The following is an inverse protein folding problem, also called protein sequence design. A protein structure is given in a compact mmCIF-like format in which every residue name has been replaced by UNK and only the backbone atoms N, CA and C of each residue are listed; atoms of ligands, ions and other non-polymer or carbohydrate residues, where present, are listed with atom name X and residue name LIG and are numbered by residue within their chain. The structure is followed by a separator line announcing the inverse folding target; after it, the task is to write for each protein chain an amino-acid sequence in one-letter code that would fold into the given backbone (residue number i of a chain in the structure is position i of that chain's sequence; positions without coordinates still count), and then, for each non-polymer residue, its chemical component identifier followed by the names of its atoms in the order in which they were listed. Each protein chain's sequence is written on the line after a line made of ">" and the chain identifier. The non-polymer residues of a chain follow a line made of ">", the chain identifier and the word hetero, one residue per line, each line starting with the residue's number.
data_IF_245637061130
#
_entry.id   IF_245637061130
#
_cell.length_a   1.000
_cell.length_b   1.000
_cell.length_c   1.000
_cell.angle_alpha   90.00
_cell.angle_beta   90.00
_cell.angle_gamma   90.00
#
_symmetry.space_group_name_H-M   'P 1'
#
loop_
_entity.id
_entity.type
_entity.pdbx_description
1 polymer ?
#
# COMPACT_ATOMS: atom_id res chain seq x y z
N UNK A 1 13.27 3.93 -1.63
CA UNK A 1 12.13 3.44 -0.54
C UNK A 1 12.06 1.62 -1.05
N UNK A 2 11.94 1.07 -1.91
CA UNK A 2 11.38 -0.20 -2.01
C UNK A 2 12.71 -1.07 -0.87
N UNK A 3 14.28 -0.49 -0.60
CA UNK A 3 15.51 -1.42 -0.14
C UNK A 3 14.59 -1.56 1.41
N UNK A 4 14.04 -0.33 1.58
CA UNK A 4 13.79 -0.26 3.04
C UNK A 4 12.28 -1.23 3.79
N UNK A 5 11.51 -1.44 2.76
CA UNK A 5 10.92 -2.17 2.74
C UNK A 5 10.86 -3.30 2.27
N UNK A 6 11.73 -3.80 1.20
CA UNK A 6 12.06 -5.20 1.08
C UNK A 6 13.68 -5.14 0.26
N UNK A 7 14.35 -5.54 1.63
CA UNK A 7 15.88 -5.71 1.04
C UNK A 7 15.89 -6.66 -0.51
N UNK A 8 15.23 -7.82 -0.30
CA UNK A 8 15.50 -8.92 -1.66
C UNK A 8 14.36 -8.10 -2.60
N UNK A 9 13.34 -7.38 -2.43
CA UNK A 9 12.96 -6.95 -4.13
C UNK A 9 14.00 -5.52 -4.92
N UNK A 10 15.02 -4.92 -4.01
CA UNK A 10 16.15 -4.33 -4.54
C UNK A 10 17.26 -5.24 -4.50
N UNK A 11 17.66 -6.47 -3.98
CA UNK A 11 18.32 -7.09 -4.80
C UNK A 11 18.13 -7.56 -5.86
N UNK A 12 16.85 -8.13 -6.34
CA UNK A 12 15.87 -8.53 -7.73
C UNK A 12 16.44 -7.17 -8.74
N UNK A 13 16.43 -5.87 -8.17
CA UNK A 13 16.35 -4.66 -8.99
C UNK A 13 17.68 -4.81 -9.40
N UNK A 14 19.11 -5.24 -7.98
CA UNK A 14 20.19 -5.10 -9.24
C UNK A 14 20.51 -6.08 -10.02
N UNK A 15 20.14 -7.45 -9.49
CA UNK A 15 20.44 -8.29 -10.47
C UNK A 15 19.59 -8.05 -12.02
N UNK A 16 18.37 -7.42 -12.32
CA UNK A 16 17.77 -6.88 -13.41
C UNK A 16 18.77 -5.82 -14.04
N UNK A 17 19.07 -4.96 -13.91
CA UNK A 17 20.06 -4.26 -14.05
C UNK A 17 21.39 -4.38 -14.35
N UNK A 18 22.31 -5.65 -13.96
CA UNK A 18 23.18 -6.71 -14.30
C UNK A 18 22.87 -7.64 -15.52
N UNK A 19 21.23 -7.42 -15.97
CA UNK A 19 21.22 -8.67 -17.05
C UNK A 19 21.35 -9.99 -16.45
N UNK A 20 21.08 -9.99 -15.16
CA UNK A 20 20.53 -11.59 -14.79
C UNK A 20 19.38 -11.48 -13.49
N UNK A 21 18.62 -10.70 -13.67
CA UNK A 21 17.43 -11.13 -12.77
C UNK A 21 16.10 -11.39 -13.50
N UNK A 22 15.03 -11.75 -12.95
CA UNK A 22 13.60 -12.19 -13.41
C UNK A 22 13.02 -10.76 -14.20
N UNK A 23 12.27 -11.32 -15.15
CA UNK A 23 11.73 -10.49 -15.90
C UNK A 23 9.93 -10.13 -14.64
N UNK A 24 10.23 -8.57 -14.61
CA UNK A 24 9.19 -8.01 -13.54
C UNK A 24 7.59 -8.63 -14.38
N UNK A 25 6.85 -9.10 -13.24
CA UNK A 25 5.54 -9.04 -13.07
C UNK A 25 4.44 -7.39 -14.29
N UNK A 26 3.42 -8.11 -14.78
CA UNK A 26 2.70 -7.11 -15.85
C UNK A 26 2.15 -6.01 -14.43
N UNK A 27 1.98 -4.58 -14.24
CA UNK A 27 1.28 -4.40 -13.40
C UNK A 27 -0.13 -4.43 -13.79
N UNK A 28 -0.80 -5.06 -11.76
CA UNK A 28 -2.45 -4.66 -11.96
C UNK A 28 -3.13 -3.71 -12.84
N UNK A 29 -4.18 -4.17 -12.83
CA UNK A 29 -5.28 -3.19 -13.28
C UNK A 29 -5.51 -2.27 -12.36
N UNK A 30 -5.18 -2.80 -10.77
CA UNK A 30 -5.27 -1.68 -9.56
C UNK A 30 -3.96 -0.92 -9.63
N UNK A 31 -3.15 -1.23 -10.05
CA UNK A 31 -1.52 -0.66 -9.99
C UNK A 31 -2.14 0.67 -11.54
N UNK A 32 -2.43 0.08 -11.85
CA UNK A 32 -2.46 1.26 -13.19
C UNK A 32 -3.57 2.33 -13.20
N UNK A 33 -4.55 1.84 -12.47
CA UNK A 33 -5.63 2.79 -11.70
C UNK A 33 -5.51 3.43 -10.67
N UNK A 34 -4.36 3.17 -9.85
CA UNK A 34 -3.40 3.84 -9.09
C UNK A 34 -3.09 5.11 -9.47
N UNK A 35 -2.14 4.26 -10.65
CA UNK A 35 -1.06 5.51 -11.31
C UNK A 35 -1.89 7.10 -12.18
N UNK A 36 -3.46 6.15 -12.64
CA UNK A 36 -3.97 7.52 -13.29
C UNK A 36 -4.68 8.41 -12.42
N UNK A 37 -4.76 7.80 -11.39
CA UNK A 37 -5.69 8.40 -10.21
C UNK A 37 -3.91 9.80 -10.19
N UNK A 38 -3.16 9.18 -9.01
CA UNK A 38 -1.55 10.10 -8.83
C UNK A 38 -1.03 10.64 -10.30
N UNK A 39 -1.38 10.16 -11.44
CA UNK A 39 -1.11 11.78 -12.56
C UNK A 39 -2.39 12.59 -12.69
N UNK A 40 -3.41 12.30 -12.34
CA UNK A 40 -4.37 13.51 -12.17
C UNK A 40 -4.34 14.39 -11.05
N UNK A 41 -4.17 13.64 -9.66
CA UNK A 41 -3.98 14.46 -8.51
C UNK A 41 -2.50 15.64 -8.65
N UNK A 42 -1.66 14.93 -9.69
CA UNK A 42 -0.52 16.09 -9.76
C UNK A 42 -0.69 16.66 -10.97
N UNK A 43 -1.54 16.43 -11.79
CA UNK A 43 -1.62 17.55 -12.95
C UNK A 43 -2.92 19.02 -12.17
N UNK A 44 -3.74 18.35 -11.21
CA UNK A 44 -5.04 19.35 -10.84
C UNK A 44 -3.61 20.06 -9.88
N UNK A 45 -3.09 19.74 -9.39
CA UNK A 45 -2.16 20.47 -8.31
C UNK A 45 -1.46 21.60 -9.24
N UNK A 46 -0.64 21.10 -10.13
CA UNK A 46 -0.01 21.82 -11.05
C UNK A 46 -0.83 23.20 -12.08
N UNK A 47 -2.00 22.56 -12.01
CA UNK A 47 -3.46 23.79 -12.53
C UNK A 47 -3.52 24.92 -11.60
N UNK A 48 -3.60 24.35 -10.56
CA UNK A 48 -3.30 25.90 -9.07
C UNK A 48 -2.42 26.19 -9.23
N UNK A 49 -1.09 25.80 -9.31
CA UNK A 49 0.27 26.29 -9.20
C UNK A 49 0.11 27.51 -10.55
N UNK A 50 0.04 26.91 -11.68
CA UNK A 50 0.06 28.12 -12.61
C UNK A 50 -1.21 29.05 -13.16
N UNK A 51 -1.87 28.95 -11.81
CA UNK A 51 -3.07 30.16 -11.26
C UNK A 51 -2.28 31.27 -10.49
N UNK A 52 -1.60 30.41 -9.47
CA UNK A 52 -0.66 31.57 -8.36
C UNK A 52 0.96 31.92 -8.80
N UNK A 53 1.35 31.52 -9.45
CA UNK A 53 2.46 32.15 -9.99
C UNK A 53 3.03 31.78 -11.51
N UNK A 54 4.72 32.12 -11.73
CA UNK A 54 5.26 31.46 -13.10
C UNK A 54 6.01 30.07 -12.76
N UNK A 55 5.93 29.08 -12.96
CA UNK A 55 5.83 27.70 -13.20
C UNK A 55 6.52 26.77 -14.29
N UNK A 56 7.94 26.34 -14.40
CA UNK A 56 8.44 25.80 -15.57
C UNK A 56 8.60 24.32 -15.38
N UNK A 57 8.20 24.10 -16.23
CA UNK A 57 7.99 22.38 -16.59
C UNK A 57 9.30 21.77 -17.23
N UNK A 58 9.92 20.65 -16.43
CA UNK A 58 11.18 19.87 -17.08
C UNK A 58 10.44 18.37 -17.61
N UNK A 59 10.61 18.41 -18.82
CA UNK A 59 10.18 17.57 -19.57
C UNK A 59 11.18 16.33 -19.61
N UNK A 60 10.16 15.08 -19.04
CA UNK A 60 10.99 13.73 -18.94
C UNK A 60 11.63 13.13 -20.29
N UNK A 61 10.38 13.32 -21.48
CA UNK A 61 10.90 12.80 -22.61
C UNK A 61 11.80 13.16 -23.19
N UNK A 62 13.28 13.09 -22.37
CA UNK A 62 14.83 13.40 -22.72
C UNK A 62 15.72 12.46 -21.86
N UNK A 63 16.94 12.58 -22.73
CA UNK A 63 18.19 11.80 -21.31
C UNK A 63 17.96 12.38 -20.30
N UNK A 64 18.15 11.97 -19.26
CA UNK A 64 18.25 12.32 -18.06
C UNK A 64 19.11 13.50 -17.51
N UNK A 65 20.70 13.21 -18.08
CA UNK A 65 21.73 14.59 -18.17
C UNK A 65 21.18 15.56 -18.60
N UNK A 66 20.03 15.58 -19.59
CA UNK A 66 19.50 17.42 -20.07
C UNK A 66 18.48 17.97 -19.39
N UNK A 67 18.02 17.06 -18.92
CA UNK A 67 16.84 17.09 -17.60
C UNK A 67 17.34 17.60 -16.37
N UNK A 68 18.65 17.43 -15.93
CA UNK A 68 19.12 17.88 -14.71
C UNK A 68 19.89 18.99 -15.02
N UNK A 69 20.30 19.24 -16.17
CA UNK A 69 20.74 20.57 -16.72
C UNK A 69 19.71 21.60 -17.12
N UNK A 70 18.48 21.28 -17.33
CA UNK A 70 17.08 22.07 -18.08
C UNK A 70 16.88 22.43 -15.88
N UNK A 71 16.86 21.58 -15.56
CA UNK A 71 16.55 21.74 -13.94
C UNK A 71 17.59 22.85 -13.32
N UNK A 72 18.98 22.97 -13.50
CA UNK A 72 19.85 23.54 -12.96
C UNK A 72 19.31 25.00 -13.61
N UNK A 73 19.45 25.00 -15.06
CA UNK A 73 19.12 26.56 -15.56
C UNK A 73 17.60 27.22 -15.08
N UNK A 74 16.87 25.93 -14.79
CA UNK A 74 15.23 26.67 -14.78
C UNK A 74 15.53 27.65 -12.99
N UNK A 75 16.61 27.11 -11.91
CA UNK A 75 16.69 27.26 -10.42
C UNK A 75 17.41 28.66 -10.91
N UNK A 76 18.50 28.89 -11.89
CA UNK A 76 18.60 29.95 -11.72
C UNK A 76 17.98 31.20 -11.95
N UNK A 77 17.39 30.66 -13.02
CA UNK A 77 16.13 31.35 -13.89
C UNK A 77 15.16 32.33 -12.47
N UNK A 78 14.86 31.23 -11.50
CA UNK A 78 14.09 31.75 -9.96
C UNK A 78 12.35 31.71 -10.54
N UNK A 79 11.59 31.09 -11.21
CA UNK A 79 10.15 30.83 -10.98
C UNK A 79 10.03 30.31 -9.56
N UNK A 80 8.66 30.88 -9.60
CA UNK A 80 8.33 30.31 -8.02
C UNK A 80 8.14 28.65 -8.55
N UNK A 81 7.91 28.02 -9.06
CA UNK A 81 7.83 26.72 -8.77
C UNK A 81 8.73 26.02 -10.34
N UNK A 82 9.68 25.20 -10.05
CA UNK A 82 10.13 23.97 -11.23
C UNK A 82 9.18 22.52 -10.95
N UNK A 83 8.22 22.25 -11.98
CA UNK A 83 7.61 20.80 -11.81
C UNK A 83 8.28 20.39 -12.84
N UNK A 84 8.41 18.60 -11.84
CA UNK A 84 9.36 17.64 -12.78
C UNK A 84 10.81 17.87 -12.41
N UNK A 85 11.63 18.43 -11.99
CA UNK A 85 13.07 18.62 -11.58
C UNK A 85 13.61 17.45 -11.57
N UNK A 86 14.28 17.09 -12.32
CA UNK A 86 15.55 16.29 -12.56
C UNK A 86 16.66 16.70 -11.20
N UNK A 87 17.13 16.07 -10.48
CA UNK A 87 18.28 16.19 -9.56
C UNK A 87 19.35 15.00 -9.48
N UNK A 88 20.66 14.93 -9.21
CA UNK A 88 21.20 14.31 -9.18
C UNK A 88 22.63 14.67 -8.47
N UNK A 89 23.24 13.49 -7.88
CA UNK A 89 24.26 13.93 -6.85
C UNK A 89 24.99 12.64 -6.54
N UNK A 90 26.44 12.36 -6.86
CA UNK A 90 27.40 10.78 -6.70
C UNK A 90 26.39 9.53 -7.23
N UNK A 91 26.17 8.81 -6.98
CA UNK A 91 25.13 7.74 -6.71
C UNK A 91 23.61 7.95 -6.55
N UNK A 92 23.24 8.82 -6.55
CA UNK A 92 21.64 9.25 -6.37
C UNK A 92 21.25 10.01 -7.14
N UNK A 93 20.30 9.98 -7.99
CA UNK A 93 19.14 10.68 -8.88
C UNK A 93 17.68 10.51 -8.71
N UNK A 94 17.02 11.56 -9.59
CA UNK A 94 15.87 11.13 -9.46
C UNK A 94 15.15 12.24 -9.85
N UNK A 95 13.57 12.61 -9.79
CA UNK A 95 12.49 13.43 -10.14
C UNK A 95 11.76 13.63 -8.86
N UNK A 96 12.04 15.38 -8.67
CA UNK A 96 10.87 15.73 -7.65
C UNK A 96 9.93 16.33 -8.45
N UNK A 97 8.54 15.92 -7.79
CA UNK A 97 7.30 16.55 -8.61
C UNK A 97 7.07 18.14 -8.49
N UNK A 98 7.54 18.72 -7.32
CA UNK A 98 7.70 20.46 -7.11
C UNK A 98 9.30 20.69 -6.59
N UNK A 99 9.36 21.92 -6.91
CA UNK A 99 10.48 22.88 -6.35
C UNK A 99 10.01 23.64 -6.00
N UNK A 100 9.46 24.77 -5.00
CA UNK A 100 8.98 25.49 -4.64
C UNK A 100 10.31 26.39 -4.38
N UNK A 101 9.81 28.12 -4.22
CA UNK A 101 11.10 28.79 -4.40
C UNK A 101 10.58 29.55 -3.21
N UNK A 102 10.71 30.16 -2.33
CA UNK A 102 11.30 30.30 -0.57
C UNK A 102 12.14 32.10 -1.01
N UNK A 103 12.16 32.83 -0.22
CA UNK A 103 12.17 34.26 0.15
C UNK A 103 13.92 33.67 0.90
N UNK A 104 14.44 33.24 0.85
CA UNK A 104 15.70 33.17 1.75
C UNK A 104 17.01 32.26 1.17
N UNK A 105 18.21 33.65 1.02
CA UNK A 105 19.04 33.60 0.25
C UNK A 105 20.41 32.51 0.23
N UNK A 106 20.35 32.69 -0.73
CA UNK A 106 21.45 31.31 -1.44
C UNK A 106 22.55 31.62 -2.45
N UNK A 107 23.18 30.59 -3.38
CA UNK A 107 23.62 30.57 -4.58
C UNK A 107 23.03 30.90 -5.52
N UNK A 108 21.95 30.60 -5.55
CA UNK A 108 20.88 30.83 -6.97
C UNK A 108 20.71 32.18 -6.94
N UNK A 109 21.11 33.24 -5.39
CA UNK A 109 20.38 34.62 -5.70
C UNK A 109 19.65 35.23 -4.29
N UNK A 110 18.80 36.15 -3.72
CA UNK A 110 17.62 36.62 -2.57
C UNK A 110 17.43 35.29 -2.20
N UNK A 111 16.85 33.87 -3.21
CA UNK A 111 15.95 33.18 -3.01
C UNK A 111 16.58 31.48 -2.86
N UNK A 112 15.35 30.21 -2.33
CA UNK A 112 16.45 28.86 -2.55
C UNK A 112 14.50 28.28 -2.55
N UNK A 113 15.01 27.30 -3.13
CA UNK A 113 14.06 26.05 -3.14
C UNK A 113 13.71 24.95 -1.97
N UNK A 114 12.54 24.49 -1.81
CA UNK A 114 12.20 23.83 -1.10
C UNK A 114 11.52 22.46 -1.90
N UNK A 115 11.75 21.07 -1.43
CA UNK A 115 11.06 19.96 -2.33
C UNK A 115 9.99 19.81 -1.57
N UNK A 116 8.67 19.41 -2.99
CA UNK A 116 7.48 19.12 -2.65
C UNK A 116 6.73 18.44 -3.41
N UNK A 117 6.23 17.21 -3.10
CA UNK A 117 5.73 15.86 -3.23
C UNK A 117 4.22 15.38 -3.39
N UNK A 118 3.09 15.27 -4.39
CA UNK A 118 2.16 15.04 -4.28
C UNK A 118 1.91 13.72 -4.12
N UNK A 119 0.74 13.74 -3.14
CA UNK A 119 0.46 11.98 -2.96
C UNK A 119 -0.98 11.88 -2.52
N UNK A 120 -1.79 11.37 -2.87
CA UNK A 120 -3.26 10.66 -3.50
C UNK A 120 -3.99 10.21 -1.37
N UNK A 121 -2.77 10.05 -1.37
CA UNK A 121 -3.33 9.54 0.54
C UNK A 121 -3.29 10.68 1.23
N UNK A 122 -4.46 10.91 2.25
CA UNK A 122 -4.93 12.22 3.21
C UNK A 122 -3.83 11.89 4.11
N UNK A 123 -2.67 10.87 4.50
CA UNK A 123 -1.87 10.70 5.16
C UNK A 123 -0.15 10.64 5.06
N UNK A 124 0.40 11.54 5.56
CA UNK A 124 1.83 11.45 5.26
C UNK A 124 2.59 10.08 6.00
N UNK A 125 3.50 9.57 4.82
CA UNK A 125 3.71 8.11 5.42
C UNK A 125 5.41 7.94 5.71
N UNK A 126 6.15 7.93 6.55
CA UNK A 126 7.45 7.84 7.08
C UNK A 126 8.44 7.35 5.86
N UNK A 127 7.63 6.60 4.89
CA UNK A 127 8.43 6.40 3.56
C UNK A 127 8.82 7.73 2.53
N UNK A 128 7.59 8.94 2.51
CA UNK A 128 7.55 9.61 1.88
C UNK A 128 8.92 10.67 1.93
N UNK A 129 8.78 10.96 3.80
CA UNK A 129 10.17 11.49 4.35
C UNK A 129 11.54 11.31 3.86
N UNK A 130 11.93 10.00 3.42
CA UNK A 130 12.66 9.72 2.74
C UNK A 130 13.49 9.53 1.49
N UNK A 131 12.24 10.24 0.63
CA UNK A 131 12.52 10.24 -0.37
C UNK A 131 12.78 12.25 -0.36
N UNK A 132 11.98 12.83 0.31
CA UNK A 132 12.47 13.94 0.41
C UNK A 132 13.72 14.97 0.72
N UNK A 133 13.62 13.55 1.64
CA UNK A 133 15.38 14.66 2.55
C UNK A 133 16.31 14.05 1.21
N UNK A 134 16.57 13.33 0.82
CA UNK A 134 17.66 12.57 -0.63
C UNK A 134 17.06 13.80 -1.67
N UNK A 135 16.01 14.25 -1.94
CA UNK A 135 16.16 15.33 -2.88
C UNK A 135 16.29 16.77 -2.24
N UNK A 136 16.13 17.32 -0.88
CA UNK A 136 16.83 17.97 -0.37
C UNK A 136 18.10 18.32 -0.78
N UNK A 137 18.73 17.20 -0.12
CA UNK A 137 20.69 16.80 -0.02
C UNK A 137 20.86 16.98 -1.60
N UNK A 138 19.92 16.31 -2.79
CA UNK A 138 20.82 16.85 -3.74
C UNK A 138 20.79 17.81 -4.47
N UNK A 139 19.75 19.01 -3.60
CA UNK A 139 19.26 20.34 -4.13
C UNK A 139 20.39 20.99 -3.15
N UNK A 140 20.64 20.55 -2.10
CA UNK A 140 21.74 21.26 -1.52
C UNK A 140 23.33 21.96 -2.23
N UNK A 141 24.03 21.15 -3.19
CA UNK A 141 25.19 21.56 -3.90
C UNK A 141 24.50 23.18 -4.69
N UNK A 142 22.96 22.74 -5.04
CA UNK A 142 22.93 23.78 -6.32
C UNK A 142 22.77 24.87 -5.97
N UNK A 143 22.17 25.50 -4.68
CA UNK A 143 21.95 26.30 -4.14
C UNK A 143 22.66 26.81 -2.64
N UNK A 144 24.04 26.14 -2.48
CA UNK A 144 25.35 26.30 -1.53
C UNK A 144 24.66 26.24 0.31
N UNK A 145 23.40 25.42 0.36
CA UNK A 145 22.43 25.43 1.26
C UNK A 145 21.59 24.57 1.46
N UNK A 146 21.33 23.78 2.73
CA UNK A 146 20.14 23.16 2.93
C UNK A 146 19.39 23.73 3.02
N UNK A 147 18.19 23.17 2.67
CA UNK A 147 16.22 23.13 2.43
C UNK A 147 16.42 23.19 4.06
N UNK A 148 15.38 24.15 4.87
CA UNK A 148 14.80 23.74 6.42
C UNK A 148 13.56 22.94 5.84
N UNK A 149 12.81 22.83 5.36
CA UNK A 149 11.24 22.04 5.41
C UNK A 149 11.47 21.39 3.68
N UNK A 150 10.59 20.20 4.24
CA UNK A 150 9.93 19.95 2.53
C UNK A 150 8.59 19.62 2.70
N UNK A 151 7.51 19.02 1.49
CA UNK A 151 6.00 18.73 1.76
C UNK A 151 5.95 17.91 1.09
N UNK A 152 5.01 17.28 1.66
CA UNK A 152 4.04 16.51 0.99
C UNK A 152 2.69 17.24 0.95
N UNK A 153 1.79 17.57 0.07
CA UNK A 153 0.26 17.77 -0.69
C UNK A 153 -0.32 16.61 -0.95
N UNK A 154 -1.30 16.49 0.76
CA UNK A 154 -2.25 15.40 0.33
C UNK A 154 -3.34 15.35 -0.45
N UNK A 155 -4.06 14.32 -1.09
CA UNK A 155 -5.19 14.00 -1.53
C UNK A 155 -6.31 14.95 -0.90
N UNK A 156 -6.17 15.71 0.24
CA UNK A 156 -7.48 16.19 0.57
C UNK A 156 -7.28 17.66 0.42
N UNK A 157 -6.06 18.25 -0.65
CA UNK A 157 -5.12 19.70 -0.89
C UNK A 157 -4.80 19.99 0.53
N UNK A 158 -4.64 19.19 1.59
CA UNK A 158 -3.62 19.91 2.35
C UNK A 158 -2.09 19.81 2.37
N UNK A 159 -1.33 20.40 2.82
CA UNK A 159 0.32 20.72 3.13
C UNK A 159 0.91 20.19 4.36
N UNK A 160 1.45 19.21 4.63
CA UNK A 160 2.03 18.36 5.54
C UNK A 160 3.50 19.12 5.02
N UNK A 161 4.41 20.04 6.35
CA UNK A 161 5.82 20.62 6.32
C UNK A 161 6.84 19.93 6.98
N UNK A 162 8.04 19.40 6.90
CA UNK A 162 8.78 18.61 7.84
C UNK A 162 9.36 19.70 7.72
N UNK A 163 10.45 19.36 8.81
CA UNK A 163 11.83 19.95 9.07
C UNK A 163 12.96 19.34 8.72
N UNK A 164 13.67 19.18 8.07
CA UNK A 164 14.96 17.91 7.34
C UNK A 164 15.57 17.64 8.82
N UNK A 165 15.89 18.61 9.39
CA UNK A 165 16.97 18.45 10.56
C UNK A 165 15.99 17.70 11.45
N UNK A 166 14.87 16.79 11.78
CA UNK A 166 14.18 15.81 12.55
C UNK A 166 15.16 14.39 11.81
N UNK A 167 15.01 14.55 10.29
CA UNK A 167 15.09 13.53 9.52
C UNK A 167 16.10 13.10 9.35
N UNK A 168 17.22 13.93 9.53
CA UNK A 168 18.55 13.70 8.65
C UNK A 168 19.31 12.55 8.99
N UNK A 169 19.21 12.33 9.87
CA UNK A 169 20.12 11.22 10.69
C UNK A 169 19.83 9.59 9.97
N UNK A 170 18.32 9.68 10.48
CA UNK A 170 17.76 8.67 9.52
C UNK A 170 18.22 8.02 8.35
N UNK A 171 17.59 9.06 7.47
CA UNK A 171 17.89 9.07 6.13
C UNK A 171 19.16 9.39 5.54
N UNK A 172 20.15 9.45 6.55
CA UNK A 172 21.62 9.34 6.35
C UNK A 172 21.98 7.95 6.38
N UNK A 173 21.46 7.28 7.34
CA UNK A 173 21.91 5.80 7.76
C UNK A 173 21.03 4.91 7.11
N UNK A 174 19.83 5.31 6.17
CA UNK A 174 19.12 4.61 5.17
C UNK A 174 19.52 4.62 4.32
N UNK A 175 20.59 5.66 3.69
CA UNK A 175 21.18 5.62 2.58
C UNK A 175 22.28 4.78 2.58
N UNK A 176 23.16 5.24 3.23
CA UNK A 176 24.66 4.58 3.99
C UNK A 176 24.64 2.88 3.50
N UNK A 177 23.03 2.50 4.15
CA UNK A 177 22.65 1.05 4.46
C UNK A 177 22.34 0.50 2.90
N UNK A 178 22.11 1.63 1.57
CA UNK A 178 21.61 1.28 0.28
C UNK A 178 22.93 1.12 -0.18
N UNK A 179 23.79 2.09 -0.06
CA UNK A 179 25.01 1.72 -0.81
C UNK A 179 26.14 1.09 -0.69
N UNK A 180 26.00 0.91 1.04
CA UNK A 180 26.90 -0.68 1.47
C UNK A 180 26.21 -2.08 0.46
N UNK A 181 25.23 -1.99 0.43
CA UNK A 181 24.25 -3.25 0.10
C UNK A 181 24.62 -3.20 -1.61
N UNK A 182 24.56 -2.18 -2.27
CA UNK A 182 24.58 -2.11 -4.05
C UNK A 182 26.18 -2.11 -4.28
N UNK A 183 27.33 -2.04 -3.15
CA UNK A 183 28.34 -1.92 -3.51
C UNK A 183 28.85 -3.21 -2.88
N UNK A 184 28.23 -4.25 -2.28
CA UNK A 184 28.32 -5.59 -2.01
C UNK A 184 27.28 -6.25 -1.30
N UNK A 185 26.67 -6.62 -2.08
CA UNK A 185 25.43 -7.31 -1.77
C UNK A 185 25.59 -8.44 -1.11
N UNK A 186 24.76 -8.49 0.03
CA UNK A 186 24.47 -9.63 1.22
C UNK A 186 22.96 -10.74 0.70
N UNK A 187 23.63 -12.29 0.89
CA UNK A 187 22.00 -12.97 0.71
C UNK A 187 20.79 -12.49 1.41
N UNK A 188 20.16 -12.54 0.05
CA UNK A 188 18.52 -12.04 0.64
C UNK A 188 17.84 -13.20 -0.07
N UNK A 189 16.15 -13.33 0.79
CA UNK A 189 15.48 -14.40 0.24
C UNK A 189 14.06 -14.12 0.34
N UNK A 190 12.92 -14.63 -0.53
CA UNK A 190 11.60 -14.18 -0.30
C UNK A 190 10.66 -14.19 0.88
N UNK A 191 10.32 -12.82 1.46
CA UNK A 191 9.91 -12.82 2.56
C UNK A 191 8.64 -11.91 2.21
N UNK A 192 7.69 -12.49 2.57
CA UNK A 192 6.36 -11.71 2.40
C UNK A 192 6.47 -10.47 3.57
N UNK A 193 6.05 -8.98 2.45
CA UNK A 193 6.13 -7.91 3.64
C UNK A 193 4.70 -7.34 2.89
N UNK A 194 4.48 -6.31 3.69
CA UNK A 194 2.84 -5.23 3.24
C UNK A 194 3.29 -4.70 1.63
N UNK A 195 4.61 -4.46 0.98
CA UNK A 195 4.78 -4.16 -0.88
C UNK A 195 4.39 -4.87 -1.45
N UNK A 196 4.15 -6.68 -1.24
CA UNK A 196 3.98 -7.54 -2.09
C UNK A 196 2.87 -7.43 -2.97
N UNK A 197 1.79 -6.78 -2.89
CA UNK A 197 0.81 -6.75 -3.59
C UNK A 197 0.62 -6.19 -5.04
N UNK A 198 1.72 -5.25 -4.81
CA UNK A 198 2.24 -3.83 -5.74
C UNK A 198 3.67 -4.45 -6.45
N UNK A 199 3.85 -5.32 -5.65
CA UNK A 199 5.63 -5.96 -5.87
C UNK A 199 5.68 -5.80 -7.32
N UNK A 200 6.22 -5.36 -8.21
CA UNK A 200 6.67 -5.88 -9.84
C UNK A 200 7.17 -7.37 -9.63
N UNK A 201 7.95 -7.97 -8.37
CA UNK A 201 8.62 -9.05 -8.22
C UNK A 201 7.88 -10.03 -7.29
N UNK A 202 6.41 -9.81 -7.45
CA UNK A 202 5.84 -10.85 -6.63
C UNK A 202 5.72 -11.82 -7.61
N UNK A 203 5.23 -12.37 -8.68
CA UNK A 203 5.53 -13.49 -9.37
C UNK A 203 6.55 -14.60 -9.13
N UNK A 204 7.85 -13.78 -9.41
CA UNK A 204 8.95 -14.55 -8.82
C UNK A 204 9.15 -15.11 -7.48
N UNK A 205 8.82 -14.32 -6.45
CA UNK A 205 8.56 -14.48 -5.09
C UNK A 205 7.57 -15.45 -4.95
N UNK A 206 6.78 -15.56 -5.65
CA UNK A 206 5.81 -17.31 -5.61
C UNK A 206 5.79 -18.26 -6.03
N UNK A 207 6.71 -18.11 -7.48
CA UNK A 207 7.27 -19.31 -7.65
C UNK A 207 8.71 -19.81 -6.96
N UNK A 208 9.25 -18.68 -6.51
CA UNK A 208 10.61 -19.34 -5.07
C UNK A 208 9.37 -20.14 -4.23
N UNK A 209 8.34 -19.60 -3.74
CA UNK A 209 7.75 -20.18 -3.05
C UNK A 209 6.80 -21.44 -2.77
N UNK A 210 6.73 -21.51 -3.85
CA UNK A 210 6.15 -22.67 -4.10
C UNK A 210 7.06 -23.64 -4.31
N UNK A 211 8.09 -23.68 -5.50
CA UNK A 211 8.67 -24.73 -5.57
C UNK A 211 9.86 -25.19 -4.39
N UNK A 212 9.68 -24.45 -3.52
CA UNK A 212 10.31 -24.90 -2.21
C UNK A 212 9.55 -24.74 -1.11
N UNK A 213 8.34 -25.28 -1.94
CA UNK A 213 7.50 -25.60 -0.32
C UNK A 213 7.19 -24.74 0.63
N UNK A 214 7.15 -23.28 0.61
CA UNK A 214 8.05 -22.29 2.03
C UNK A 214 6.76 -22.42 2.98
N UNK A 215 7.20 -22.21 3.84
CA UNK A 215 6.35 -22.08 4.99
C UNK A 215 5.23 -20.78 4.86
N UNK A 216 5.94 -19.55 3.81
CA UNK A 216 5.00 -19.19 3.69
C UNK A 216 3.53 -18.19 2.95
N UNK A 217 3.60 -19.90 2.55
CA UNK A 217 2.70 -20.59 1.61
C UNK A 217 1.40 -20.64 2.63
N UNK A 218 1.48 -20.94 3.82
CA UNK A 218 0.61 -20.65 4.64
C UNK A 218 -0.48 -20.27 5.46
N UNK A 219 -1.64 -20.04 5.31
CA UNK A 219 -2.43 -19.48 5.31
C UNK A 219 -2.54 -18.67 6.68
N UNK A 220 -2.32 -17.17 6.56
CA UNK A 220 -2.18 -16.55 8.44
C UNK A 220 -1.00 -16.88 8.74
N UNK A 221 -0.32 -17.48 8.37
CA UNK A 221 1.02 -17.39 9.32
C UNK A 221 2.21 -16.29 9.48
N UNK A 222 2.73 -16.22 10.20
CA UNK A 222 3.70 -14.33 10.70
C UNK A 222 4.62 -14.55 10.34
N UNK A 223 5.70 -13.98 9.93
CA UNK A 223 6.71 -14.31 9.90
C UNK A 223 8.15 -14.79 11.17
N UNK A 224 7.22 -14.34 12.69
CA UNK A 224 7.98 -14.77 14.01
C UNK A 224 7.58 -16.54 13.55
N UNK A 225 6.26 -16.60 13.35
CA UNK A 225 5.53 -18.14 13.26
C UNK A 225 6.67 -19.01 12.20
N UNK A 226 6.88 -18.65 11.49
CA UNK A 226 8.39 -19.44 10.19
C UNK A 226 9.35 -19.25 10.89
N UNK A 227 9.94 -18.16 11.56
CA UNK A 227 11.13 -18.35 12.37
C UNK A 227 11.50 -18.97 13.23
N UNK A 228 10.22 -19.54 13.89
CA UNK A 228 10.43 -20.62 14.71
C UNK A 228 10.22 -21.82 14.48
N UNK A 229 8.92 -22.23 13.24
CA UNK A 229 9.77 -23.60 12.87
C UNK A 229 10.39 -23.85 12.11
N UNK A 230 11.14 -22.89 11.65
CA UNK A 230 12.62 -22.96 10.61
C UNK A 230 13.70 -23.39 11.73
N UNK A 231 13.72 -22.74 13.06
CA UNK A 231 14.27 -22.81 14.48
C UNK A 231 14.28 -24.24 15.04
N UNK A 232 13.27 -24.58 14.72
CA UNK A 232 12.94 -26.06 14.89
C UNK A 232 12.78 -27.44 14.33
N UNK A 233 13.65 -27.29 12.99
CA UNK A 233 14.00 -27.45 11.82
C UNK A 233 12.67 -27.96 10.88
N UNK A 234 11.70 -27.16 10.90
CA UNK A 234 10.34 -27.07 10.20
C UNK A 234 10.61 -26.18 9.02
N UNK A 235 11.38 -26.84 7.90
CA UNK A 235 11.30 -26.22 6.89
C UNK A 235 10.60 -25.97 5.62
N UNK A 236 9.53 -26.67 5.57
CA UNK A 236 8.69 -26.83 4.46
C UNK A 236 6.94 -26.91 4.81
N UNK A 237 5.82 -27.07 3.92
CA UNK A 237 4.50 -26.38 4.44
C UNK A 237 4.54 -27.83 4.59
N UNK A 238 4.81 -28.87 3.53
CA UNK A 238 4.87 -30.49 3.86
C UNK A 238 4.96 -31.02 5.24
N UNK A 239 6.31 -30.36 5.38
CA UNK A 239 6.91 -30.82 6.81
C UNK A 239 5.81 -30.11 8.12
N UNK A 240 5.67 -29.11 7.77
CA UNK A 240 4.80 -28.38 8.99
C UNK A 240 3.32 -29.64 9.02
N UNK A 241 2.61 -29.57 7.82
CA UNK A 241 1.76 -30.83 7.98
C UNK A 241 1.73 -31.83 8.49
N UNK A 242 3.15 -32.58 8.37
CA UNK A 242 3.44 -33.73 8.84
C UNK A 242 3.74 -33.93 10.65
N UNK A 243 4.17 -32.67 10.86
CA UNK A 243 4.47 -32.52 12.33
C UNK A 243 3.32 -32.77 13.28
N UNK A 244 4.25 -33.71 14.36
CA UNK A 244 3.31 -34.21 15.17
C UNK A 244 3.50 -33.17 17.19
N UNK A 245 4.85 -33.27 16.60
CA UNK A 245 5.36 -32.86 17.95
C UNK A 245 5.49 -30.95 18.33
N UNK A 246 4.76 -30.75 18.99
CA UNK A 246 5.31 -28.96 19.55
C UNK A 246 6.59 -28.02 19.19
N UNK A 247 5.92 -26.83 18.69
CA UNK A 247 7.47 -26.18 18.65
C UNK A 247 7.55 -25.44 20.15
N UNK A 248 8.51 -25.63 19.79
CA UNK A 248 9.15 -24.13 21.17
C UNK A 248 9.01 -22.67 20.99
N UNK A 249 8.25 -21.96 22.03
CA UNK A 249 7.93 -20.61 22.08
C UNK A 249 6.68 -20.90 20.78
N UNK A 250 5.53 -21.66 20.22
CA UNK A 250 4.42 -21.31 19.94
C UNK A 250 3.31 -22.15 20.67
N UNK A 251 2.46 -20.90 20.78
CA UNK A 251 1.08 -21.58 21.76
C UNK A 251 0.71 -22.96 20.86
N UNK A 252 0.68 -24.19 21.53
CA UNK A 252 -0.47 -25.34 20.86
C UNK A 252 -1.63 -24.84 20.09
N UNK A 253 -2.24 -24.15 20.15
CA UNK A 253 -3.65 -23.78 19.73
C UNK A 253 -3.22 -23.13 18.39
N UNK A 254 -2.01 -22.17 18.24
CA UNK A 254 -1.50 -21.89 16.94
C UNK A 254 -0.82 -22.70 16.04
N UNK A 255 -0.42 -23.68 16.66
CA UNK A 255 0.34 -24.93 15.97
C UNK A 255 -0.47 -25.39 15.41
N UNK A 256 -1.20 -26.03 16.19
CA UNK A 256 -2.26 -26.70 15.67
C UNK A 256 -3.12 -26.12 14.34
N UNK A 257 -3.35 -24.94 14.61
CA UNK A 257 -4.49 -24.08 13.60
C UNK A 257 -3.28 -24.00 12.48
N UNK A 258 -1.75 -23.53 12.30
CA UNK A 258 -1.00 -23.56 11.12
C UNK A 258 -0.56 -24.85 10.78
N UNK A 259 -0.81 -26.11 11.43
CA UNK A 259 -0.33 -27.17 10.97
C UNK A 259 -1.87 -27.40 10.11
N UNK A 260 -2.97 -27.66 10.96
CA UNK A 260 -4.19 -27.93 9.86
C UNK A 260 -4.23 -27.37 8.81
N UNK A 261 -4.07 -26.00 8.25
CA UNK A 261 -3.85 -24.90 7.48
C UNK A 261 -2.95 -25.60 6.58
N UNK A 262 -1.65 -26.09 7.17
CA UNK A 262 -0.80 -26.33 5.95
C UNK A 262 -0.81 -27.73 5.50
N UNK A 263 -2.25 -28.83 5.89
CA UNK A 263 -2.55 -30.02 5.79
C UNK A 263 -3.66 -29.62 4.52
N UNK A 264 -4.72 -29.13 4.85
CA UNK A 264 -5.64 -28.65 3.83
C UNK A 264 -5.13 -28.18 2.70
N UNK A 265 -4.23 -26.79 2.75
CA UNK A 265 -3.66 -26.63 1.33
C UNK A 265 -2.57 -27.81 0.43
N UNK A 266 -1.65 -29.04 1.42
CA UNK A 266 -1.05 -29.70 1.02
C UNK A 266 -2.23 -30.64 -0.25
N UNK A 267 -3.23 -31.28 0.98
CA UNK A 267 -4.17 -31.71 0.14
C UNK A 267 -5.08 -31.41 -1.42
N UNK A 268 -4.97 -29.96 -1.14
CA UNK A 268 -6.02 -29.41 -1.96
C UNK A 268 -5.60 -29.81 -3.66
N UNK A 269 -4.40 -29.69 -4.58
CA UNK A 269 -4.47 -30.76 -5.40
C UNK A 269 -4.83 -32.26 -5.51
N UNK A 270 -5.00 -32.62 -4.64
CA UNK A 270 -5.68 -34.21 -4.47
C UNK A 270 -7.08 -34.61 -4.59
N UNK A 271 -7.82 -33.45 -3.38
CA UNK A 271 -9.12 -33.67 -3.00
C UNK A 271 -9.70 -32.73 -3.53
N UNK A 272 -8.92 -31.95 -3.96
CA UNK A 272 -10.00 -29.99 -4.61
C UNK A 272 -10.36 -29.98 -3.40
N UNK A 273 -10.69 -28.32 -3.17
CA UNK A 273 -11.41 -27.18 -2.21
C UNK A 273 -11.84 -28.36 -1.16
N UNK A 274 -11.51 -28.89 0.19
CA UNK A 274 -12.00 -28.85 1.35
C UNK A 274 -11.81 -28.36 2.50
N UNK A 275 -12.62 -28.54 3.42
CA UNK A 275 -12.34 -28.01 5.37
C UNK A 275 -12.50 -28.71 6.38
N UNK A 276 -12.28 -28.63 7.40
CA UNK A 276 -12.24 -29.11 8.41
C UNK A 276 -12.90 -28.28 9.32
N UNK A 277 -13.95 -28.83 10.00
CA UNK A 277 -15.08 -28.57 11.07
C UNK A 277 -14.21 -28.15 12.62
N UNK A 278 -13.77 -27.56 13.05
CA UNK A 278 -13.52 -26.95 14.89
C UNK A 278 -14.62 -27.50 15.57
N UNK A 279 -14.15 -27.84 16.67
CA UNK A 279 -14.40 -28.72 17.80
C UNK A 279 -15.47 -27.60 18.22
N UNK A 280 -16.95 -27.79 18.30
CA UNK A 280 -17.37 -26.54 18.88
C UNK A 280 -17.61 -26.30 20.41
N UNK A 281 -17.05 -25.20 20.44
CA UNK A 281 -16.90 -24.58 21.40
C UNK A 281 -18.12 -23.95 22.71
N UNK A 282 -18.78 -24.24 23.19
CA UNK A 282 -20.10 -24.06 24.15
C UNK A 282 -20.10 -22.33 24.12
N UNK A 283 -20.99 -21.39 24.09
CA UNK A 283 -21.09 -20.14 24.01
C UNK A 283 -20.30 -18.71 23.48
N UNK A 284 -19.85 -19.35 22.61
CA UNK A 284 -18.79 -18.80 21.07
C UNK A 284 -19.22 -19.15 19.71
N UNK A 285 -18.95 -17.89 19.57
CA UNK A 285 -19.25 -17.86 17.70
C UNK A 285 -20.89 -18.10 16.93
N UNK A 286 -21.45 -19.19 16.75
CA UNK A 286 -23.01 -19.34 16.10
C UNK A 286 -23.16 -19.60 17.59
N UNK A 287 -22.65 -20.21 18.59
CA UNK A 287 -23.75 -20.04 19.64
C UNK A 287 -24.04 -18.98 20.37
N UNK A 288 -24.15 -18.29 20.22
CA UNK A 288 -23.96 -16.39 20.46
C UNK A 288 -25.10 -15.99 19.37
N UNK A 289 -25.07 -16.74 18.28
CA UNK A 289 -25.97 -16.17 17.44
C UNK A 289 -27.58 -16.37 18.11
N UNK A 290 -28.68 -15.64 17.66
CA UNK A 290 -30.22 -16.18 18.20
C UNK A 290 -30.43 -17.06 17.43
N UNK A 291 -31.08 -17.80 17.87
CA UNK A 291 -31.82 -18.90 16.91
C UNK A 291 -32.68 -18.36 15.73
N UNK A 292 -32.64 -19.17 14.89
CA UNK A 292 -32.87 -18.72 13.29
C UNK A 292 -34.55 -18.28 13.24
N UNK A 293 -34.94 -16.82 13.24
CA UNK A 293 -36.63 -16.46 13.12
C UNK A 293 -36.67 -16.53 11.51
N UNK A 294 -38.30 -16.40 11.47
CA UNK A 294 -38.80 -16.60 10.29
C UNK A 294 -38.95 -14.91 10.10
N UNK A 295 -38.29 -14.56 8.71
CA UNK A 295 -38.33 -13.02 8.19
C UNK A 295 -36.57 -12.83 8.20
N UNK A 296 -35.77 -13.54 9.01
CA UNK A 296 -34.24 -12.89 9.00
C UNK A 296 -33.96 -12.76 7.96
N UNK A 297 -32.98 -11.53 7.73
CA UNK A 297 -32.21 -11.47 6.54
C UNK A 297 -31.35 -10.68 6.57
N UNK A 298 -30.32 -11.64 5.40
CA UNK A 298 -28.78 -11.19 5.34
C UNK A 298 -28.15 -10.31 4.54
N UNK A 299 -27.24 -9.00 5.21
CA UNK A 299 -27.27 -7.91 4.45
C UNK A 299 -26.15 -8.15 4.18
N UNK A 300 -25.65 -7.21 2.82
CA UNK A 300 -24.06 -7.07 2.50
C UNK A 300 -24.29 -5.91 1.83
N UNK A 301 -22.71 -4.84 2.24
CA UNK A 301 -22.67 -3.61 1.18
C UNK A 301 -21.35 -3.63 0.80
N UNK A 302 -21.40 -3.11 -0.62
CA UNK A 302 -20.20 -2.93 -1.76
C UNK A 302 -19.69 -1.07 -1.54
N UNK A 303 -18.57 -0.77 -1.39
CA UNK A 303 -18.23 0.55 -2.09
C UNK A 303 -17.14 0.94 -2.88
N UNK A 304 -17.03 1.93 -3.35
CA UNK A 304 -15.82 2.73 -4.63
C UNK A 304 -15.35 3.75 -3.33
N UNK A 305 -14.12 3.47 -2.77
CA UNK A 305 -13.60 4.77 -2.22
C UNK A 305 -13.09 5.78 -3.25
N UNK A 306 -12.57 5.64 -4.40
CA UNK A 306 -12.21 6.44 -5.63
C UNK A 306 -13.30 6.66 -6.40
N UNK A 307 -14.34 7.41 -5.99
CA UNK A 307 -15.67 7.14 -6.48
C UNK A 307 -15.64 8.95 -6.10
N UNK A 308 -15.32 10.13 -7.22
CA UNK A 308 -15.61 11.62 -7.12
C UNK A 308 -16.39 12.24 -7.63
N UNK A 309 -17.57 12.80 -6.55
CA UNK A 309 -18.56 13.56 -7.71
C UNK A 309 -18.91 14.99 -6.70
N UNK A 310 -18.98 15.92 -7.57
CA UNK A 310 -19.41 17.26 -6.98
C UNK A 310 -18.27 17.67 -6.02
N UNK A 311 -17.04 17.44 -5.69
CA UNK A 311 -16.16 17.07 -4.26
C UNK A 311 -16.12 16.32 -3.12
N UNK A 312 -17.66 15.34 -3.15
CA UNK A 312 -17.53 14.49 -2.12
C UNK A 312 -16.98 12.94 -3.43
N UNK A 313 -15.97 12.31 -1.93
CA UNK A 313 -15.31 11.09 -2.56
C UNK A 313 -15.88 10.31 -1.67
N UNK A 314 -16.41 9.26 -2.67
CA UNK A 314 -16.22 7.61 -2.20
C UNK A 314 -18.45 7.20 -2.53
N UNK A 315 -18.25 5.86 -2.88
CA UNK A 315 -20.01 5.26 -3.08
C UNK A 315 -20.29 4.39 -2.55
N UNK A 316 -20.87 4.22 -2.07
CA UNK A 316 -21.45 2.86 -1.39
C UNK A 316 -22.92 2.47 -3.06
N UNK A 317 -22.00 1.60 -3.49
CA UNK A 317 -22.44 1.63 -5.03
C UNK A 317 -23.19 0.30 -4.72
N UNK A 318 -23.42 -0.78 -3.62
CA UNK A 318 -24.69 -1.45 -4.08
C UNK A 318 -24.89 -2.15 -2.36
N UNK A 319 -26.13 -2.01 -2.32
CA UNK A 319 -26.99 -2.70 -1.29
C UNK A 319 -26.99 -4.54 -1.52
N UNK A 320 -26.97 -5.28 -1.03
CA UNK A 320 -27.37 -6.39 -1.07
C UNK A 320 -28.36 -7.45 -0.13
N UNK A 321 -29.11 -7.71 0.12
CA UNK A 321 -30.46 -8.44 0.88
C UNK A 321 -30.44 -9.70 0.98
N UNK A 322 -30.46 -10.83 1.23
CA UNK A 322 -31.10 -11.53 0.99
C UNK A 322 -31.69 -12.41 2.07
N UNK A 323 -33.22 -12.60 2.12
CA UNK A 323 -34.10 -13.17 2.62
C UNK A 323 -34.58 -14.61 3.16
N UNK A 324 -33.71 -15.42 2.56
CA UNK A 324 -33.95 -16.70 2.68
C UNK A 324 -34.54 -17.40 1.37
N UNK A 325 -35.05 -16.52 0.46
CA UNK A 325 -35.78 -17.28 -0.83
C UNK A 325 -35.13 -15.87 -2.06
N UNK A 326 -34.84 -15.03 -1.87
CA UNK A 326 -34.88 -14.25 -2.69
C UNK A 326 -33.85 -12.98 -2.21
N UNK A 327 -32.90 -12.51 -3.43
CA UNK A 327 -31.68 -11.83 -3.94
C UNK A 327 -32.21 -10.61 -4.04
N UNK A 328 -32.24 -9.36 -3.05
CA UNK A 328 -32.36 -8.04 -3.50
C UNK A 328 -31.42 -7.20 -3.85
N UNK A 329 -30.99 -6.49 -5.00
CA UNK A 329 -29.77 -5.63 -5.26
C UNK A 329 -30.16 -4.46 -5.28
N UNK A 330 -29.76 -3.20 -4.57
CA UNK A 330 -30.26 -1.81 -4.32
C UNK A 330 -28.75 -1.59 -5.30
N UNK A 331 -28.56 -0.65 -6.30
CA UNK A 331 -27.33 -0.15 -6.95
C UNK A 331 -27.87 0.97 -7.03
N UNK A 332 -26.16 1.77 -6.64
CA UNK A 332 -26.07 3.08 -6.99
C UNK A 332 -24.69 3.43 -7.65
N UNK A 333 -24.95 4.28 -9.06
CA UNK A 333 -24.09 4.81 -9.47
C UNK A 333 -23.30 6.58 -9.59
N UNK A 334 -24.21 6.91 -8.73
CA UNK A 334 -23.94 8.34 -8.46
C UNK A 334 -24.62 8.89 -6.93
N UNK A 335 -24.39 9.81 -6.27
CA UNK A 335 -24.71 10.39 -4.83
C UNK A 335 -25.91 10.16 -4.37
N UNK A 336 -26.99 10.74 -5.44
CA UNK A 336 -28.32 10.54 -5.35
C UNK A 336 -28.80 9.53 -5.73
N UNK A 337 -28.41 8.34 -6.54
CA UNK A 337 -28.85 7.16 -6.69
C UNK A 337 -28.41 6.23 -5.07
N UNK A 338 -27.17 7.14 -4.88
CA UNK A 338 -27.04 5.93 -3.57
C UNK A 338 -28.12 6.63 -2.13
N UNK A 339 -27.58 7.68 -2.39
CA UNK A 339 -29.37 8.05 -0.68
C UNK A 339 -30.44 7.63 -0.61
N UNK A 340 -30.62 7.48 -2.67
CA UNK A 340 -32.21 6.82 -2.56
C UNK A 340 -32.19 5.16 -2.44
N UNK A 341 -31.11 4.51 -2.56
CA UNK A 341 -30.87 3.14 -2.22
C UNK A 341 -30.86 2.54 -1.19
N UNK A 342 -30.27 3.99 -0.23
CA UNK A 342 -30.76 3.52 1.46
C UNK A 342 -31.29 4.02 1.97
N UNK A 343 -32.21 4.95 1.24
CA UNK A 343 -33.83 4.88 1.76
C UNK A 343 -34.91 3.76 1.26
N UNK A 344 -34.40 2.84 0.87
CA UNK A 344 -35.10 1.78 -0.05
C UNK A 344 -34.86 0.62 0.80
N UNK A 345 -33.31 0.84 1.53
CA UNK A 345 -33.01 -0.41 2.04
C UNK A 345 -33.41 -0.12 3.31
N UNK A 346 -33.41 1.04 3.80
CA UNK A 346 -34.09 1.30 5.32
C UNK A 346 -36.22 0.77 5.36
N UNK A 347 -36.64 1.54 4.39
CA UNK A 347 -38.11 0.86 4.04
C UNK A 347 -38.10 -0.91 3.92
N UNK A 348 -37.45 -1.99 3.30
CA UNK A 348 -37.17 -2.88 3.19
C UNK A 348 -37.09 -3.79 4.48
N UNK A 349 -36.38 -3.07 5.02
CA UNK A 349 -35.83 -3.50 6.66
C UNK A 349 -37.24 -3.01 7.68
N UNK A 350 -37.52 -2.15 7.81
CA UNK A 350 -38.86 -1.40 8.43
C UNK A 350 -39.89 -2.18 8.05
N UNK A 351 -39.96 -2.34 6.76
CA UNK A 351 -41.53 -3.42 6.28
C UNK A 351 -40.92 -4.63 6.52
N UNK A 352 -40.13 -5.68 6.41
CA UNK A 352 -39.49 -7.06 7.25
C UNK A 352 -39.83 -7.14 8.56
N UNK A 353 -39.58 -6.05 9.49
CA UNK A 353 -39.21 -6.34 10.71
C UNK A 353 -40.16 -5.90 11.54
N UNK A 354 -41.43 -5.16 10.97
CA UNK A 354 -42.70 -4.60 11.40
C UNK A 354 -43.50 -6.13 10.94
N UNK A 355 -43.30 -6.90 10.02
CA UNK A 355 -44.04 -8.10 9.42
C UNK A 355 -43.42 -9.32 10.58
N UNK A 356 -42.33 -9.10 10.92
CA UNK A 356 -41.44 -9.94 11.53
C UNK A 356 -40.86 -9.48 12.89
N UNK A 357 -41.38 -9.31 14.08
CA UNK A 357 -40.41 -8.50 15.06
C UNK A 357 -39.75 -9.27 15.90
N UNK A 358 -39.79 -10.45 15.74
CA UNK A 358 -38.97 -11.52 15.87
C UNK A 358 -37.61 -11.70 14.93
N UNK A 359 -37.49 -11.14 13.81
CA UNK A 359 -36.42 -11.54 12.63
C UNK A 359 -35.08 -10.45 13.27
N UNK A 360 -34.40 -10.97 12.70
CA UNK A 360 -32.85 -10.30 13.12
C UNK A 360 -32.36 -10.26 11.25
N UNK A 361 -31.54 -8.89 11.41
CA UNK A 361 -30.73 -8.55 10.20
C UNK A 361 -29.35 -8.74 10.33
N UNK A 362 -28.42 -9.36 9.59
CA UNK A 362 -26.96 -9.98 10.06
C UNK A 362 -26.32 -9.32 9.06
N UNK A 363 -25.16 -9.22 9.46
CA UNK A 363 -24.15 -8.40 8.42
C UNK A 363 -23.13 -9.29 8.77
N UNK A 364 -22.07 -9.67 7.67
CA UNK A 364 -20.88 -10.24 7.96
C UNK A 364 -19.95 -9.09 7.71
N UNK A 365 -19.14 -8.63 8.22
CA UNK A 365 -17.85 -8.02 8.36
C UNK A 365 -17.01 -9.30 8.35
N UNK A 366 -15.78 -8.88 7.55
CA UNK A 366 -14.73 -9.32 8.03
C UNK A 366 -14.33 -8.51 9.29
N UNK A 367 -14.30 -8.98 10.03
CA UNK A 367 -13.63 -8.59 12.05
C UNK A 367 -12.76 -8.12 11.76
N UNK A 368 -12.63 -6.57 11.56
CA UNK A 368 -11.15 -5.70 11.99
C UNK A 368 -11.20 -6.29 12.92
N UNK A 369 -9.50 -7.04 13.27
CA UNK A 369 -9.22 -7.60 14.77
C UNK A 369 -9.53 -5.74 15.49
N UNK A 370 -9.76 -5.73 16.89
CA UNK A 370 -9.64 -4.87 17.80
C UNK A 370 -8.20 -5.02 18.52
N UNK A 371 -7.32 -4.32 17.26
CA UNK A 371 -5.82 -4.06 17.94
C UNK A 371 -6.41 -2.61 18.83
N UNK A 372 -6.84 -2.27 19.71
CA UNK A 372 -6.12 -1.64 20.90
C UNK A 372 -5.45 -2.58 22.11
#
# INVERSE_FOLDING_TARGET
>A
MRFMSCTHASHLDLERLQGRGPEPARDSEDAALLQRYGDAHEAGHLETLRAGGDVVEIEKDQPFSQAVAATVTALRQGPATVFQGALEGGAWGGWSDFLERVDVPSDLGPYSYEVADTKLKRKPSPSHLLQLVLYSDLLTPLQGRSPENAHVLLGDGTRASFRLAEYADYARQARTRLETFVNAPWPTRPVPCATCDLCRWRENCAAVWESEGSLFRVAGISRSQVTKLENAGVMTMTGLAARKENIPRLAAPTFDRLRLQARLQTHRPTKGPHHALRDPAGGKGFDLLPEPAIGDLFYDIEGDPFYAEGGTEGLEYLHGVWDGDDFTALWAHDHTAEKQALITLFQLFDARLSAYPHAHIYHYAASIAPGC
#
